data_IF_267937199911
#
_entry.id   IF_267937199911
#
_cell.length_a   1.000
_cell.length_b   1.000
_cell.length_c   1.000
_cell.angle_alpha   90.00
_cell.angle_beta   90.00
_cell.angle_gamma   90.00
#
_symmetry.space_group_name_H-M   'P 1'
#
loop_
_entity.id
_entity.type
_entity.pdbx_description
1 polymer ?
#
# COMPACT_ATOMS: atom_id res chain seq x y z
N UNK A 1 21.57 9.13 7.94
CA UNK A 1 19.93 8.84 6.88
C UNK A 1 19.40 8.15 6.72
N UNK A 2 18.38 7.86 7.02
CA UNK A 2 17.13 7.00 6.60
C UNK A 2 15.81 7.97 6.82
N UNK A 3 15.19 8.22 5.70
CA UNK A 3 13.64 8.76 5.87
C UNK A 3 13.01 8.11 6.36
N UNK A 4 12.00 8.52 7.34
CA UNK A 4 10.66 7.86 8.07
C UNK A 4 9.83 7.80 7.08
N UNK A 5 9.59 7.80 5.92
CA UNK A 5 8.97 7.82 4.80
C UNK A 5 7.99 5.95 5.04
N UNK A 6 6.84 6.68 6.05
CA UNK A 6 5.66 5.85 5.99
C UNK A 6 5.31 5.41 4.46
N UNK A 7 5.61 3.85 4.19
CA UNK A 7 4.84 3.77 2.75
C UNK A 7 4.27 4.38 1.94
N UNK A 8 4.75 5.13 1.01
CA UNK A 8 4.12 6.05 0.24
C UNK A 8 2.73 6.36 0.03
N UNK A 9 1.77 7.35 0.68
CA UNK A 9 0.38 7.56 0.37
C UNK A 9 0.46 6.44 -1.44
N UNK A 10 0.95 6.82 -2.41
CA UNK A 10 1.19 6.40 -3.43
C UNK A 10 1.24 5.03 -3.78
N UNK A 11 1.34 3.70 -3.27
CA UNK A 11 1.58 2.86 -2.79
C UNK A 11 0.32 2.06 -2.66
N UNK A 12 -0.57 2.80 -1.98
CA UNK A 12 -1.60 2.81 -0.89
C UNK A 12 -2.90 2.29 -2.32
N UNK A 13 -2.63 3.89 -3.10
CA UNK A 13 -3.26 4.48 -4.00
C UNK A 13 -3.65 3.68 -5.39
N UNK A 14 -1.72 3.20 -5.74
CA UNK A 14 -1.82 2.45 -6.62
C UNK A 14 -2.42 0.88 -6.41
N UNK A 15 -2.20 0.35 -5.49
CA UNK A 15 -3.60 -1.33 -4.84
C UNK A 15 -4.68 -0.84 -5.23
N UNK A 16 -5.37 0.52 -4.94
CA UNK A 16 -6.73 0.05 -5.05
C UNK A 16 -7.70 0.57 -6.57
N UNK A 17 -6.57 1.76 -7.23
CA UNK A 17 -6.85 1.82 -8.62
C UNK A 17 -6.28 0.65 -9.18
N UNK A 18 -5.45 -0.11 -9.05
CA UNK A 18 -5.08 -1.48 -9.72
C UNK A 18 -6.31 -2.55 -9.41
N UNK A 19 -7.10 -2.65 -8.13
CA UNK A 19 -7.48 -3.34 -7.70
C UNK A 19 -9.03 -2.85 -8.71
N UNK A 20 -9.36 -2.07 -9.09
CA UNK A 20 -10.73 -1.37 -9.59
C UNK A 20 -10.23 -1.69 -11.15
N UNK A 21 -9.33 -1.47 -11.27
CA UNK A 21 -9.07 -1.99 -13.13
C UNK A 21 -9.04 -3.17 -13.27
N UNK A 22 -8.88 -4.12 -12.26
CA UNK A 22 -9.04 -5.61 -12.29
C UNK A 22 -9.76 -5.74 -12.73
N UNK A 23 -10.75 -5.31 -11.94
CA UNK A 23 -12.20 -5.62 -11.77
C UNK A 23 -12.83 -5.31 -12.74
N UNK A 24 -12.75 -4.36 -13.24
CA UNK A 24 -13.94 -3.82 -14.42
C UNK A 24 -13.33 -3.82 -15.82
N UNK A 25 -12.33 -3.66 -15.62
CA UNK A 25 -11.39 -4.07 -17.32
C UNK A 25 -10.63 -5.47 -17.66
N UNK A 26 -10.09 -6.05 -17.03
CA UNK A 26 -9.05 -7.08 -16.70
C UNK A 26 -9.92 -8.18 -16.83
N UNK A 27 -10.74 -8.18 -15.29
CA UNK A 27 -11.39 -9.93 -15.82
C UNK A 27 -12.46 -9.69 -16.30
N UNK A 28 -13.36 -8.88 -17.13
CA UNK A 28 -14.82 -9.06 -18.20
C UNK A 28 -13.78 -10.29 -19.55
N UNK A 29 -12.60 -9.58 -19.65
CA UNK A 29 -11.72 -9.92 -21.08
C UNK A 29 -10.94 -11.23 -20.81
N UNK A 30 -10.32 -11.58 -19.43
CA UNK A 30 -9.37 -12.56 -19.22
C UNK A 30 -9.77 -12.82 -17.97
N UNK A 31 -10.72 -13.88 -17.28
CA UNK A 31 -11.03 -14.08 -16.23
C UNK A 31 -9.34 -14.69 -15.28
N UNK A 32 -8.67 -15.71 -16.06
CA UNK A 32 -7.19 -16.22 -15.25
C UNK A 32 -6.62 -14.80 -14.46
N UNK A 33 -6.45 -13.89 -16.15
CA UNK A 33 -5.20 -13.08 -15.73
C UNK A 33 -6.22 -11.89 -14.42
N UNK A 34 -7.60 -11.62 -14.98
CA UNK A 34 -8.14 -10.49 -13.65
C UNK A 34 -8.20 -11.34 -12.17
N UNK A 35 -8.34 -12.37 -11.77
CA UNK A 35 -8.13 -13.07 -10.96
C UNK A 35 -6.37 -13.01 -10.03
N UNK A 36 -5.37 -13.19 -10.88
CA UNK A 36 -4.35 -12.84 -10.62
C UNK A 36 -3.76 -11.63 -9.88
N UNK A 37 -4.89 -10.51 -11.08
CA UNK A 37 -4.17 -8.94 -10.37
C UNK A 37 -4.81 -8.79 -8.87
N UNK A 38 -6.04 -8.93 -9.01
CA UNK A 38 -6.93 -8.99 -7.88
C UNK A 38 -6.19 -9.40 -6.76
N UNK A 39 -5.88 -10.78 -6.71
CA UNK A 39 -4.50 -11.23 -5.35
C UNK A 39 -3.66 -10.39 -5.26
N UNK A 40 -3.06 -10.02 -6.17
CA UNK A 40 -1.49 -9.02 -6.26
C UNK A 40 -2.16 -7.83 -5.46
N UNK A 41 -2.98 -6.98 -6.37
CA UNK A 41 -3.61 -6.13 -5.65
C UNK A 41 -4.17 -6.30 -3.96
N UNK A 42 -5.01 -6.81 -4.02
CA UNK A 42 -4.70 -7.40 -2.62
C UNK A 42 -3.85 -7.21 -1.15
N UNK A 43 -2.89 -8.22 -1.64
CA UNK A 43 -1.70 -8.39 -0.75
C UNK A 43 -0.66 -6.89 -0.81
N UNK A 44 -1.18 -6.33 -2.22
CA UNK A 44 -0.03 -4.91 -2.11
C UNK A 44 -1.32 -4.24 -0.98
N UNK A 45 -2.38 -4.38 -0.60
CA UNK A 45 -3.51 -3.68 -0.04
C UNK A 45 -3.40 -3.75 1.36
N UNK A 46 -2.90 -5.00 1.93
CA UNK A 46 -2.69 -5.56 3.20
C UNK A 46 -1.09 -5.48 3.25
N UNK A 47 -0.18 -5.27 2.69
CA UNK A 47 1.06 -4.72 3.32
C UNK A 47 1.09 -3.37 3.59
N UNK A 48 0.21 -2.81 2.99
CA UNK A 48 -0.01 -1.36 2.58
C UNK A 48 -0.60 -0.62 4.19
N UNK A 49 -1.72 -1.23 4.72
CA UNK A 49 -2.14 -1.19 5.93
C UNK A 49 -1.14 -1.29 6.75
N UNK A 50 -0.65 -2.98 6.46
CA UNK A 50 0.27 -3.78 7.85
C UNK A 50 1.27 -2.60 8.02
N UNK A 51 2.18 -1.50 6.50
CA UNK A 51 3.03 -1.13 6.92
C UNK A 51 3.03 0.48 7.54
N UNK A 52 1.13 0.98 7.67
CA UNK A 52 1.15 1.90 8.16
C UNK A 52 0.44 1.77 10.02
N UNK A 53 0.27 0.69 9.99
CA UNK A 53 0.03 0.54 11.62
C UNK A 53 1.02 0.02 12.21
N UNK A 54 2.36 -0.47 11.52
CA UNK A 54 3.78 -0.34 12.67
C UNK A 54 4.60 0.70 12.33
N UNK A 55 4.10 2.22 11.12
CA UNK A 55 4.72 3.11 12.02
C UNK A 55 4.47 3.68 13.29
N UNK A 56 5.99 3.70 14.04
CA UNK A 56 6.08 3.37 15.44
C UNK A 56 5.82 4.83 16.23
N UNK A 57 4.92 4.55 17.00
CA UNK A 57 4.74 6.22 17.52
C UNK A 57 5.99 6.64 18.44
N UNK A 58 6.97 5.88 18.55
CA UNK A 58 7.93 5.86 19.29
C UNK A 58 9.02 6.86 18.29
N UNK A 59 8.98 6.29 17.06
CA UNK A 59 9.69 7.07 15.71
C UNK A 59 9.20 8.90 15.98
N UNK A 60 7.95 8.48 16.23
CA UNK A 60 7.52 10.46 16.23
C UNK A 60 7.69 11.08 16.97
N UNK A 61 7.64 10.20 18.16
CA UNK A 61 8.50 10.68 19.59
C UNK A 61 10.07 11.08 19.51
N UNK A 62 10.70 10.39 18.69
CA UNK A 62 12.49 10.43 18.66
C UNK A 62 12.28 11.31 17.70
N UNK A 63 11.79 11.61 17.03
CA UNK A 63 12.30 12.61 15.83
C UNK A 63 11.54 14.48 16.46
N UNK A 64 10.20 14.57 17.20
CA UNK A 64 10.03 15.58 18.04
C UNK A 64 11.27 15.34 19.24
N UNK A 65 11.68 15.13 19.77
CA UNK A 65 13.09 15.19 20.78
C UNK A 65 14.11 15.38 20.19
N UNK A 66 14.58 15.18 18.72
CA UNK A 66 16.22 15.62 17.89
C UNK A 66 15.60 17.14 17.36
N UNK A 67 14.39 17.82 17.36
CA UNK A 67 14.32 18.65 17.07
C UNK A 67 14.38 19.91 17.56
N UNK A 68 14.55 19.72 19.29
CA UNK A 68 15.14 20.44 20.16
C UNK A 68 16.30 19.90 20.36
#
# INVERSE_FOLDING_TARGET
MIPIAPLTRGFMLTAIVGFFISIFLVYPKSPTLGFTFILIFMLMFIASVVSMTYADADDIIRMEKRKR
#
